data_IF_767354350462
#
_entry.id   IF_767354350462
#
_cell.length_a   1.000
_cell.length_b   1.000
_cell.length_c   1.000
_cell.angle_alpha   90.00
_cell.angle_beta   90.00
_cell.angle_gamma   90.00
#
_symmetry.space_group_name_H-M   'P 1'
#
loop_
_entity.id
_entity.type
_entity.pdbx_description
1 polymer ?
#
# COMPACT_ATOMS: atom_id res chain seq x y z
N UNK A 1 -14.12 13.53 -3.81
CA UNK A 1 -13.06 12.84 -3.35
C UNK A 1 -11.95 13.65 -3.96
N UNK A 2 -11.02 13.87 -2.96
CA UNK A 2 -9.22 14.53 -3.20
C UNK A 2 -9.10 13.91 -4.32
N UNK A 3 -7.77 14.49 -5.25
CA UNK A 3 -7.05 14.07 -6.09
C UNK A 3 -5.68 13.00 -5.16
N UNK A 4 -5.63 11.70 -5.63
CA UNK A 4 -3.84 11.42 -5.31
C UNK A 4 -3.20 12.04 -5.97
N UNK A 5 -1.47 12.25 -4.28
CA UNK A 5 -0.93 12.91 -4.43
C UNK A 5 0.28 11.64 -5.64
N UNK A 6 1.35 12.34 -5.33
CA UNK A 6 2.28 11.52 -6.71
C UNK A 6 2.97 10.66 -5.59
N UNK A 7 3.02 10.65 -4.34
CA UNK A 7 3.79 9.62 -3.50
C UNK A 7 2.98 8.56 -3.47
N UNK A 8 1.38 8.99 -3.14
CA UNK A 8 0.19 7.88 -3.19
C UNK A 8 0.49 7.46 -4.61
N UNK A 9 0.52 7.82 -5.32
CA UNK A 9 0.29 6.89 -6.73
C UNK A 9 1.88 6.25 -6.85
N UNK A 10 3.36 6.72 -6.83
CA UNK A 10 3.72 5.97 -6.32
C UNK A 10 3.94 4.75 -5.96
N UNK A 11 2.96 4.68 -4.84
CA UNK A 11 3.07 3.45 -3.55
C UNK A 11 2.20 2.56 -4.12
N UNK A 12 0.62 3.03 -4.54
CA UNK A 12 0.05 2.53 -4.91
C UNK A 12 0.27 1.15 -6.27
N UNK A 13 1.55 1.70 -7.46
CA UNK A 13 1.43 1.25 -8.43
C UNK A 13 2.64 0.32 -8.12
N UNK A 14 3.27 0.56 -6.75
CA UNK A 14 3.78 -0.66 -6.42
C UNK A 14 3.72 -1.68 -5.75
N UNK A 15 2.59 -1.25 -5.07
CA UNK A 15 1.22 -2.18 -4.59
C UNK A 15 0.68 -2.91 -5.40
N UNK A 16 0.55 -2.93 -6.35
CA UNK A 16 -0.30 -3.20 -7.69
C UNK A 16 1.20 -4.39 -8.21
N UNK A 17 2.13 -4.26 -8.08
CA UNK A 17 3.26 -5.12 -8.92
C UNK A 17 3.62 -5.80 -8.19
N UNK A 18 3.71 -5.55 -6.30
CA UNK A 18 3.85 -6.50 -5.66
C UNK A 18 2.93 -7.67 -5.38
N UNK A 19 1.79 -7.12 -5.26
CA UNK A 19 0.80 -7.94 -5.37
C UNK A 19 0.45 -9.11 -6.79
N UNK A 20 0.34 -8.73 -7.80
CA UNK A 20 0.84 -9.48 -9.03
C UNK A 20 1.75 -10.41 -9.01
N UNK A 21 2.92 -9.90 -8.45
CA UNK A 21 4.24 -11.15 -8.09
C UNK A 21 3.78 -12.10 -7.21
N UNK A 22 3.42 -12.03 -6.22
CA UNK A 22 2.75 -12.53 -4.50
C UNK A 22 1.92 -13.05 -4.71
N UNK A 23 0.64 -12.12 -5.45
CA UNK A 23 -0.57 -12.72 -5.35
C UNK A 23 -1.33 -13.25 -3.34
N UNK A 24 -0.32 -12.36 -2.93
CA UNK A 24 -0.48 -12.01 -1.29
C UNK A 24 -0.54 -10.60 -0.76
N UNK A 25 -1.78 -10.24 0.14
CA UNK A 25 -2.29 -9.06 0.83
C UNK A 25 -0.73 -8.34 0.96
N UNK A 26 -0.72 -7.31 0.83
CA UNK A 26 1.19 -6.75 1.21
C UNK A 26 0.61 -5.78 2.29
N UNK A 27 1.65 -5.89 3.07
CA UNK A 27 1.97 -5.50 5.02
C UNK A 27 3.21 -4.31 4.51
N UNK A 28 2.98 -3.32 5.38
CA UNK A 28 3.47 -2.18 5.38
C UNK A 28 4.78 -1.88 5.86
N UNK A 29 5.35 -2.91 6.56
CA UNK A 29 6.40 -3.24 7.20
C UNK A 29 7.68 -3.91 5.97
N UNK A 30 7.31 -5.25 5.63
CA UNK A 30 7.33 -5.96 4.36
C UNK A 30 7.93 -4.79 3.60
N UNK A 31 6.99 -4.23 3.08
CA UNK A 31 6.52 -3.54 1.55
C UNK A 31 7.73 -2.45 1.69
N UNK A 32 7.76 -1.60 2.91
CA UNK A 32 9.03 -0.77 3.16
C UNK A 32 10.32 -1.20 2.37
N UNK A 33 10.39 -2.22 3.45
CA UNK A 33 11.90 -2.92 3.18
C UNK A 33 12.42 -3.69 2.13
N UNK A 34 11.45 -3.78 1.21
CA UNK A 34 11.69 -4.49 -0.01
C UNK A 34 11.86 -3.68 -1.16
N UNK A 35 10.85 -2.27 -1.23
CA UNK A 35 10.98 -1.79 -2.19
C UNK A 35 12.02 0.20 -1.94
N UNK A 36 12.40 -0.58 -0.14
CA UNK A 36 13.46 0.30 0.12
C UNK A 36 12.88 2.16 0.27
N UNK A 37 11.82 1.95 0.27
CA UNK A 37 10.93 3.91 0.35
C UNK A 37 11.40 4.43 1.73
N UNK A 38 11.93 5.85 1.20
CA UNK A 38 13.31 6.11 2.90
C UNK A 38 11.90 6.90 3.61
N UNK A 39 10.79 6.18 3.97
CA UNK A 39 9.59 6.48 5.13
C UNK A 39 9.58 5.08 5.67
N UNK A 40 9.44 5.49 7.11
CA UNK A 40 8.77 4.65 8.04
C UNK A 40 7.78 4.03 7.73
N UNK A 41 7.43 2.11 8.36
CA UNK A 41 6.56 1.38 8.22
C UNK A 41 5.09 2.17 8.71
N UNK A 42 5.71 3.19 9.74
CA UNK A 42 3.75 3.90 10.06
C UNK A 42 3.46 4.70 8.93
N UNK A 43 4.17 5.51 8.68
CA UNK A 43 4.26 6.54 7.49
C UNK A 43 2.98 5.83 6.24
N UNK A 44 4.13 4.57 6.18
CA UNK A 44 3.49 3.69 4.84
C UNK A 44 2.01 3.14 5.17
N UNK A 45 1.62 2.64 6.40
CA UNK A 45 0.36 2.38 6.39
C UNK A 45 -0.52 3.40 6.72
N UNK A 46 -0.17 5.03 6.87
CA UNK A 46 -1.01 5.96 7.07
C UNK A 46 -1.41 6.22 5.03
N UNK A 47 -0.12 6.42 4.47
CA UNK A 47 -0.62 5.97 3.07
C UNK A 47 -1.59 5.12 2.80
N UNK A 48 -0.88 4.03 2.87
CA UNK A 48 -2.24 2.79 2.45
C UNK A 48 -3.68 3.12 3.15
N UNK A 49 -3.22 3.52 4.15
CA UNK A 49 -4.89 3.71 4.83
C UNK A 49 -5.54 4.61 3.65
N UNK A 50 -4.82 6.10 3.77
CA UNK A 50 -5.32 7.15 3.02
C UNK A 50 -5.95 6.23 1.40
N UNK A 51 -5.24 5.35 0.81
CA UNK A 51 -5.63 4.64 -0.66
C UNK A 51 -6.86 3.62 -0.61
N UNK A 52 -6.89 3.21 1.40
CA UNK A 52 -8.10 2.30 1.17
C UNK A 52 -9.43 3.22 0.96
N UNK A 53 -9.28 4.66 1.93
CA UNK A 53 -10.33 5.28 1.77
C UNK A 53 -11.03 6.11 0.83
N UNK A 54 -10.03 6.15 -0.40
CA UNK A 54 -10.27 6.70 -1.54
C UNK A 54 -10.80 5.62 -2.69
N UNK A 55 -10.78 4.65 -1.78
CA UNK A 55 -11.19 2.96 -2.86
C UNK A 55 -9.83 2.29 -3.59
N UNK A 56 -8.92 2.81 -3.63
CA UNK A 56 -8.19 2.28 -4.66
C UNK A 56 -7.33 0.92 -3.53
N UNK A 57 -7.26 0.69 -2.18
CA UNK A 57 -6.88 -0.63 -1.84
C UNK A 57 -8.67 -1.00 -0.43
N UNK A 58 -8.38 -2.69 -0.43
CA UNK A 58 -9.03 -2.99 0.51
C UNK A 58 -8.25 -4.00 1.46
N UNK A 59 -8.75 -4.61 2.50
CA UNK A 59 -8.76 -5.09 3.57
C UNK A 59 -9.15 -6.77 3.18
N UNK A 60 -8.31 -7.55 3.46
CA UNK A 60 -9.10 -8.79 3.64
C UNK A 60 -9.19 -8.93 5.08
N UNK A 61 -10.24 -9.96 5.44
CA UNK A 61 -10.84 -9.89 6.55
C UNK A 61 -9.90 -10.89 7.43
N UNK A 62 -9.04 -12.09 7.31
CA UNK A 62 -7.89 -12.71 7.46
C UNK A 62 -6.49 -11.61 7.50
N UNK A 63 -6.45 -10.74 7.38
CA UNK A 63 -5.22 -10.26 7.09
C UNK A 63 -4.94 -8.44 7.24
N UNK A 64 -3.73 -8.15 7.51
CA UNK A 64 -3.42 -7.09 8.01
C UNK A 64 -2.83 -5.95 6.95
N UNK A 65 -2.64 -6.85 6.14
CA UNK A 65 -2.06 -6.66 4.58
C UNK A 65 -3.16 -5.89 3.97
N UNK A 66 -2.84 -5.24 2.79
CA UNK A 66 -3.94 -5.10 1.93
C UNK A 66 -3.92 -5.32 0.26
N UNK A 67 -5.02 -5.12 -0.39
CA UNK A 67 -4.63 -5.63 -2.17
C UNK A 67 -5.63 -4.72 -2.63
N UNK A 68 -5.38 -4.62 -3.77
CA UNK A 68 -5.53 -3.54 -5.07
C UNK A 68 -7.35 -3.41 -5.19
#
# INVERSE_FOLDING_TARGET
>A
MRAVTERESEVLKSIVQEYIATGRPVGSRSFVQKYSFSISPATMRNIMYDLESLGFLTHPHTSAGRIP
#
